data_IF_088666097458
#
_entry.id   IF_088666097458
#
_cell.length_a   1.000
_cell.length_b   1.000
_cell.length_c   1.000
_cell.angle_alpha   90.00
_cell.angle_beta   90.00
_cell.angle_gamma   90.00
#
_symmetry.space_group_name_H-M   'P 1'
#
loop_
_entity.id
_entity.type
_entity.pdbx_description
1 polymer ?
#
# COMPACT_ATOMS: atom_id res chain seq x y z
N UNK A 1 42.70 -11.18 -54.36
CA UNK A 1 43.28 -10.53 -54.79
C UNK A 1 44.27 -9.86 -53.30
N UNK A 2 45.32 -9.96 -53.23
CA UNK A 2 46.63 -10.38 -52.63
C UNK A 2 46.39 -9.68 -51.10
N UNK A 3 46.74 -10.13 -50.18
CA UNK A 3 47.55 -9.53 -48.93
C UNK A 3 48.67 -10.42 -47.99
N UNK A 4 49.82 -9.56 -48.64
CA UNK A 4 51.13 -10.29 -48.05
C UNK A 4 51.47 -9.86 -46.49
N UNK A 5 52.22 -10.76 -45.81
CA UNK A 5 53.19 -10.72 -44.42
C UNK A 5 54.73 -10.27 -45.24
N UNK A 6 55.14 -9.93 -44.07
CA UNK A 6 55.82 -10.10 -43.33
C UNK A 6 56.70 -9.69 -41.94
N UNK A 7 56.57 -10.21 -40.97
CA UNK A 7 57.71 -10.43 -39.59
C UNK A 7 58.14 -9.30 -39.14
N UNK A 8 58.81 -9.33 -37.99
CA UNK A 8 60.39 -8.89 -37.75
C UNK A 8 59.94 -9.27 -35.49
N UNK A 9 60.76 -10.31 -35.05
CA UNK A 9 61.25 -10.85 -33.94
C UNK A 9 62.18 -9.38 -32.57
N UNK A 10 61.73 -10.22 -32.00
CA UNK A 10 63.04 -10.13 -30.93
C UNK A 10 62.25 -10.47 -29.29
N UNK A 11 62.58 -12.02 -28.93
CA UNK A 11 63.85 -12.19 -28.37
C UNK A 11 64.12 -11.81 -26.32
N UNK A 12 63.52 -13.05 -25.77
CA UNK A 12 63.84 -13.28 -24.41
C UNK A 12 65.10 -12.98 -23.90
N UNK A 13 65.47 -12.48 -22.87
CA UNK A 13 66.95 -13.34 -21.92
C UNK A 13 66.60 -13.79 -20.43
N UNK A 14 67.33 -15.08 -20.50
CA UNK A 14 67.19 -15.45 -19.43
C UNK A 14 67.48 -15.41 -17.61
N UNK A 15 67.01 -15.82 -17.04
CA UNK A 15 67.31 -16.25 -15.65
C UNK A 15 69.03 -15.93 -14.69
N UNK A 16 68.54 -15.53 -13.07
CA UNK A 16 69.74 -16.08 -12.48
C UNK A 16 68.86 -16.11 -11.03
N UNK A 17 69.19 -17.28 -10.51
CA UNK A 17 68.63 -18.10 -9.39
C UNK A 17 69.05 -17.78 -8.00
N UNK A 18 68.92 -17.89 -6.95
CA UNK A 18 68.39 -17.30 -5.80
C UNK A 18 69.60 -16.87 -4.42
N UNK A 19 69.34 -16.19 -3.98
CA UNK A 19 70.12 -15.90 -2.58
C UNK A 19 69.14 -16.92 -1.12
N UNK A 20 69.79 -17.45 -0.48
CA UNK A 20 69.17 -18.10 0.69
C UNK A 20 69.16 -17.18 1.83
N UNK A 21 67.76 -16.68 2.14
CA UNK A 21 67.63 -17.37 4.00
C UNK A 21 68.54 -16.73 4.75
N UNK A 22 67.88 -15.52 5.53
CA UNK A 22 68.70 -15.46 7.36
C UNK A 22 66.80 -15.33 7.73
N UNK A 23 66.52 -16.69 8.53
CA UNK A 23 65.66 -16.65 9.65
C UNK A 23 66.52 -16.69 10.86
N UNK A 24 65.69 -15.38 11.45
CA UNK A 24 65.70 -15.17 12.70
C UNK A 24 64.61 -14.23 13.45
N UNK A 25 63.09 -14.11 13.20
CA UNK A 25 62.50 -13.64 13.66
C UNK A 25 60.74 -14.45 13.58
N UNK A 26 60.59 -15.26 13.50
CA UNK A 26 59.09 -15.56 13.14
C UNK A 26 58.71 -16.16 14.21
N UNK A 27 58.94 -16.90 15.57
CA UNK A 27 58.67 -17.36 16.15
C UNK A 27 57.78 -16.89 17.43
N UNK A 28 57.58 -14.93 17.34
CA UNK A 28 57.07 -14.57 18.03
C UNK A 28 55.63 -13.46 17.44
N UNK A 29 55.35 -13.75 16.02
CA UNK A 29 53.92 -12.87 15.56
C UNK A 29 53.12 -13.96 15.79
N UNK A 30 53.09 -15.44 15.22
CA UNK A 30 51.98 -16.31 14.92
C UNK A 30 51.13 -16.09 16.43
N UNK A 31 51.94 -16.12 17.76
CA UNK A 31 51.37 -16.17 18.67
C UNK A 31 50.60 -14.89 19.18
N UNK A 32 51.12 -13.87 18.50
CA UNK A 32 50.46 -12.31 19.06
C UNK A 32 48.86 -12.43 17.71
N UNK A 33 49.23 -12.82 16.47
CA UNK A 33 48.52 -12.97 15.39
C UNK A 33 47.25 -14.01 15.91
N UNK A 34 47.56 -14.92 16.39
CA UNK A 34 46.09 -15.48 16.94
C UNK A 34 45.64 -15.20 17.97
N UNK A 35 46.21 -14.57 19.06
CA UNK A 35 45.85 -13.75 20.16
C UNK A 35 45.09 -12.99 19.39
N UNK A 36 45.26 -11.96 18.50
CA UNK A 36 44.49 -10.75 18.15
C UNK A 36 43.09 -11.13 17.01
N UNK A 37 43.14 -12.51 16.46
CA UNK A 37 42.03 -13.11 15.99
C UNK A 37 41.22 -14.00 17.01
N UNK A 38 41.66 -14.33 18.17
CA UNK A 38 40.81 -14.82 18.96
C UNK A 38 39.97 -13.31 20.23
N UNK A 39 40.79 -12.28 19.92
CA UNK A 39 40.16 -11.23 20.32
C UNK A 39 39.33 -10.71 19.52
N UNK A 40 39.69 -10.71 17.99
CA UNK A 40 38.14 -9.90 17.11
C UNK A 40 37.35 -10.71 16.80
N UNK A 41 37.18 -12.52 17.37
CA UNK A 41 36.07 -13.34 17.23
C UNK A 41 35.56 -13.10 18.41
N UNK A 42 35.98 -12.62 19.55
CA UNK A 42 35.16 -12.55 20.99
C UNK A 42 34.58 -10.72 20.92
N UNK A 43 35.30 -10.19 20.17
CA UNK A 43 34.53 -8.88 19.98
C UNK A 43 33.81 -8.73 19.09
N UNK A 44 33.85 -9.69 17.81
CA UNK A 44 32.73 -9.92 16.97
C UNK A 44 31.09 -10.78 17.55
N UNK A 45 31.73 -11.38 18.52
CA UNK A 45 30.48 -12.49 19.25
C UNK A 45 29.84 -10.97 19.88
N UNK A 46 30.22 -10.16 20.43
CA UNK A 46 29.72 -8.95 21.45
C UNK A 46 29.35 -7.92 20.58
N UNK A 47 29.25 -7.81 19.87
CA UNK A 47 28.79 -6.50 18.92
C UNK A 47 27.28 -7.23 18.04
N UNK A 48 26.34 -7.13 18.78
CA UNK A 48 24.97 -7.93 18.39
C UNK A 48 24.49 -7.21 17.18
N UNK A 49 24.51 -5.89 17.35
CA UNK A 49 23.98 -4.91 16.35
C UNK A 49 24.18 -5.31 15.26
N UNK A 50 25.79 -5.22 14.94
CA UNK A 50 26.09 -5.80 13.50
C UNK A 50 25.94 -6.65 12.76
N UNK A 51 25.47 -8.01 13.38
CA UNK A 51 25.35 -9.54 13.33
C UNK A 51 23.54 -8.87 13.05
N UNK A 52 22.19 -8.44 13.99
CA UNK A 52 21.28 -8.30 14.10
C UNK A 52 21.03 -7.33 12.76
N UNK A 53 21.92 -6.60 12.16
CA UNK A 53 21.51 -6.01 10.83
C UNK A 53 21.88 -6.37 9.81
N UNK A 54 22.67 -7.36 9.63
CA UNK A 54 22.82 -8.40 8.34
C UNK A 54 21.93 -9.44 8.39
N UNK A 55 21.64 -10.29 9.38
CA UNK A 55 20.53 -11.21 9.25
C UNK A 55 19.48 -10.15 9.23
N UNK A 56 18.61 -8.98 9.29
CA UNK A 56 17.53 -8.36 9.38
C UNK A 56 17.77 -8.21 7.98
N UNK A 57 19.02 -7.13 6.98
CA UNK A 57 19.13 -7.16 5.45
C UNK A 57 18.97 -8.66 4.85
N UNK A 58 19.40 -9.58 5.13
CA UNK A 58 19.20 -11.30 4.54
C UNK A 58 17.82 -11.71 4.79
N UNK A 59 17.06 -11.35 6.02
CA UNK A 59 16.03 -11.67 5.93
C UNK A 59 14.47 -10.80 4.85
N UNK A 60 15.08 -9.16 4.71
CA UNK A 60 14.50 -8.57 3.57
C UNK A 60 14.88 -9.18 2.10
N UNK A 61 15.46 -10.03 1.66
CA UNK A 61 16.11 -10.64 0.60
C UNK A 61 15.03 -12.23 0.07
N UNK A 62 14.53 -12.52 1.21
CA UNK A 62 13.75 -13.94 1.53
C UNK A 62 12.59 -14.00 0.75
N UNK A 63 12.08 -14.35 -0.72
CA UNK A 63 10.66 -14.26 -1.30
C UNK A 63 9.43 -14.71 -0.76
N UNK A 64 9.77 -15.27 0.31
CA UNK A 64 8.49 -15.87 1.34
C UNK A 64 8.41 -14.37 2.01
N UNK A 65 9.24 -13.43 2.63
CA UNK A 65 8.88 -12.37 3.60
C UNK A 65 8.33 -11.57 2.40
N UNK A 66 8.79 -11.30 0.97
CA UNK A 66 8.39 -10.25 0.23
C UNK A 66 6.62 -10.29 -0.24
N UNK A 67 6.25 -11.91 0.00
CA UNK A 67 4.84 -12.56 0.03
C UNK A 67 4.17 -11.96 1.78
N UNK A 68 5.03 -12.12 2.65
CA UNK A 68 4.35 -11.90 3.88
C UNK A 68 4.10 -10.41 4.17
N UNK A 69 4.80 -10.27 3.41
CA UNK A 69 4.67 -8.02 3.63
C UNK A 69 3.38 -7.64 3.71
N UNK A 70 2.65 -7.05 4.54
CA UNK A 70 1.19 -6.69 4.21
C UNK A 70 1.14 -5.74 3.81
N UNK A 71 1.81 -4.79 3.55
CA UNK A 71 2.09 -3.21 3.50
C UNK A 71 2.08 -3.38 1.68
N UNK A 72 2.84 -4.58 1.34
CA UNK A 72 3.23 -4.79 -0.65
C UNK A 72 2.32 -5.81 -0.86
N UNK A 73 1.08 -5.61 -0.39
CA UNK A 73 -0.49 -6.96 -0.49
C UNK A 73 -0.70 -5.86 -1.19
N UNK A 74 -1.63 -6.13 -2.43
CA UNK A 74 -3.03 -4.96 -3.14
C UNK A 74 -3.64 -5.58 -3.24
N UNK A 75 -4.52 -5.02 -2.16
CA UNK A 75 -5.97 -5.22 -1.74
C UNK A 75 -6.95 -5.53 -3.31
N UNK A 76 -7.10 -6.53 -3.94
CA UNK A 76 -7.12 -6.64 -5.19
C UNK A 76 -8.79 -6.97 -5.34
N UNK A 77 -9.59 -6.88 -4.30
CA UNK A 77 -11.00 -7.20 -4.08
C UNK A 77 -11.24 -5.39 -4.09
N UNK A 78 -10.52 -4.18 -3.61
CA UNK A 78 -11.22 -3.02 -3.48
C UNK A 78 -10.40 -2.28 -4.83
N UNK A 79 -9.78 -3.02 -5.73
CA UNK A 79 -9.39 -2.51 -7.16
C UNK A 79 -10.68 -3.48 -8.15
N UNK A 80 -11.29 -4.10 -7.55
CA UNK A 80 -12.01 -5.12 -8.72
C UNK A 80 -13.76 -3.76 -9.23
N UNK A 81 -13.72 -3.40 -8.09
CA UNK A 81 -14.97 -2.37 -7.34
C UNK A 81 -14.66 -1.04 -8.51
N UNK A 82 -12.99 -0.93 -8.40
CA UNK A 82 -13.00 0.68 -8.70
C UNK A 82 -11.74 0.60 -9.70
N UNK A 83 -11.99 0.03 -11.36
CA UNK A 83 -11.01 -0.20 -12.05
C UNK A 83 -9.71 1.44 -12.41
N UNK A 84 -10.55 2.28 -12.20
CA UNK A 84 -9.60 4.12 -12.10
C UNK A 84 -8.66 3.35 -10.71
N UNK A 85 -8.80 3.14 -9.95
CA UNK A 85 -7.98 3.20 -8.64
C UNK A 85 -6.60 2.14 -8.51
N UNK A 86 -6.91 1.65 -10.10
CA UNK A 86 -5.31 0.67 -10.55
C UNK A 86 -4.45 1.53 -11.40
N UNK A 87 -5.02 2.74 -11.92
CA UNK A 87 -4.10 3.44 -12.85
C UNK A 87 -3.53 4.37 -11.93
N UNK A 88 -4.23 4.75 -10.92
CA UNK A 88 -4.20 5.54 -9.96
C UNK A 88 -2.86 4.94 -9.02
N UNK A 89 -2.99 3.57 -8.33
CA UNK A 89 -2.12 3.13 -7.65
C UNK A 89 -0.73 2.84 -8.01
N UNK A 90 -0.60 2.56 -9.90
CA UNK A 90 0.33 2.65 -10.62
C UNK A 90 0.88 3.55 -10.84
N UNK A 91 0.67 4.83 -11.18
CA UNK A 91 1.14 6.13 -11.12
C UNK A 91 1.43 6.17 -9.42
N UNK A 92 1.27 6.10 -8.37
CA UNK A 92 1.80 5.91 -7.39
C UNK A 92 2.90 5.32 -6.89
N UNK A 93 2.70 4.14 -7.22
CA UNK A 93 3.97 3.17 -7.52
C UNK A 93 5.35 3.35 -8.14
N UNK A 94 4.73 3.77 -9.82
CA UNK A 94 5.64 4.59 -10.40
C UNK A 94 6.59 5.20 -9.94
N UNK A 95 6.30 6.81 -9.61
CA UNK A 95 6.82 7.18 -8.36
C UNK A 95 7.66 7.17 -7.73
N UNK A 96 6.87 6.35 -6.58
CA UNK A 96 7.92 5.39 -5.66
C UNK A 96 8.72 4.86 -6.18
N UNK A 97 8.74 4.35 -6.99
CA UNK A 97 9.81 3.36 -7.54
C UNK A 97 10.75 4.51 -8.30
N UNK A 98 10.69 5.29 -8.85
CA UNK A 98 11.51 6.49 -9.36
C UNK A 98 12.63 7.09 -7.97
N UNK A 99 11.37 7.23 -6.97
CA UNK A 99 12.13 7.95 -5.36
C UNK A 99 13.01 6.74 -5.04
N UNK A 100 12.54 6.09 -5.05
CA UNK A 100 13.67 4.65 -4.49
C UNK A 100 15.04 4.02 -5.61
N UNK A 101 14.70 4.56 -6.42
CA UNK A 101 15.88 4.16 -7.76
C UNK A 101 16.81 5.45 -7.31
N UNK A 102 16.26 6.81 -6.93
CA UNK A 102 17.42 7.40 -6.77
C UNK A 102 17.74 7.59 -5.02
N UNK A 103 17.10 7.31 -4.04
CA UNK A 103 18.04 7.05 -3.30
C UNK A 103 18.58 5.25 -2.91
N UNK A 104 18.45 4.85 -3.57
CA UNK A 104 19.62 3.50 -4.22
C UNK A 104 20.60 3.81 -4.30
N UNK A 105 20.19 4.36 -5.63
CA UNK A 105 21.64 5.13 -6.16
C UNK A 105 22.73 6.11 -5.39
N UNK A 106 21.77 6.53 -4.81
CA UNK A 106 22.37 7.61 -3.67
C UNK A 106 23.03 6.95 -2.59
N UNK A 107 22.86 5.78 -2.01
CA UNK A 107 23.20 5.19 -0.89
C UNK A 107 24.43 3.90 -1.81
N UNK A 108 23.82 3.41 -2.68
CA UNK A 108 25.49 2.57 -3.61
C UNK A 108 27.00 3.74 -3.44
N UNK A 109 26.31 4.97 -4.34
CA UNK A 109 27.68 5.53 -4.45
C UNK A 109 28.17 6.06 -3.19
N UNK A 110 27.34 6.49 -1.78
CA UNK A 110 27.41 6.45 -0.66
C UNK A 110 28.66 5.49 -0.13
N UNK A 111 28.15 4.52 -0.29
CA UNK A 111 28.86 2.92 0.06
C UNK A 111 29.99 2.87 -0.37
N UNK A 112 29.93 2.73 -1.81
CA UNK A 112 31.41 2.92 -2.71
C UNK A 112 32.26 3.56 -2.36
N UNK A 113 31.72 5.05 -2.10
CA UNK A 113 32.52 6.05 -1.66
C UNK A 113 33.34 6.49 -0.37
N UNK A 114 32.76 5.63 0.63
CA UNK A 114 33.04 5.41 1.58
C UNK A 114 33.73 4.40 1.82
N UNK A 115 33.87 3.36 1.20
CA UNK A 115 34.61 1.90 0.96
C UNK A 115 35.91 2.49 -0.01
N UNK A 116 36.09 3.50 -0.69
CA UNK A 116 37.42 3.71 -1.19
C UNK A 116 38.12 4.88 -0.41
N UNK A 117 37.60 5.37 0.50
CA UNK A 117 38.36 6.05 1.50
C UNK A 117 38.65 5.40 2.58
N UNK A 118 38.23 3.97 2.79
CA UNK A 118 38.56 3.49 4.03
C UNK A 118 39.61 2.37 3.81
N UNK A 119 40.65 2.44 4.89
CA UNK A 119 41.89 1.58 5.00
C UNK A 119 41.47 0.10 5.00
N UNK A 120 41.47 -0.21 4.59
CA UNK A 120 41.55 -2.27 4.23
C UNK A 120 42.73 -2.83 4.81
N UNK A 121 42.44 -3.19 6.47
CA UNK A 121 43.58 -3.72 6.66
C UNK A 121 44.11 -5.15 6.42
N UNK A 122 42.77 -6.04 5.67
CA UNK A 122 43.14 -7.51 5.40
C UNK A 122 43.69 -7.58 3.99
N UNK A 123 43.51 -6.32 3.33
CA UNK A 123 44.12 -6.14 1.78
C UNK A 123 44.70 -5.59 1.35
N UNK A 124 45.48 -4.51 2.42
CA UNK A 124 46.12 -3.44 2.36
C UNK A 124 46.43 -2.45 1.36
N UNK A 125 45.13 -2.13 0.87
CA UNK A 125 44.59 -0.85 -0.18
C UNK A 125 44.78 0.37 0.56
N UNK A 126 45.54 1.08 0.50
CA UNK A 126 45.59 2.16 0.37
C UNK A 126 44.44 3.30 -0.27
N UNK A 127 43.89 4.38 0.51
CA UNK A 127 42.58 4.92 0.10
C UNK A 127 42.70 5.57 -1.33
N UNK A 128 41.87 5.57 -1.87
CA UNK A 128 41.92 5.68 -3.19
C UNK A 128 41.46 7.48 -3.56
N UNK A 129 43.05 8.03 -3.97
CA UNK A 129 43.24 9.65 -3.52
C UNK A 129 43.27 9.70 -5.50
N UNK A 130 42.12 10.11 -5.67
CA UNK A 130 42.08 10.32 -7.34
C UNK A 130 42.75 11.95 -7.90
N UNK A 131 43.95 11.43 -8.28
CA UNK A 131 44.38 12.75 -8.97
C UNK A 131 43.28 13.36 -9.76
N UNK A 132 43.48 15.21 -10.33
CA UNK A 132 42.55 15.81 -11.41
C UNK A 132 42.89 15.18 -12.19
N UNK A 133 43.56 14.55 -12.63
CA UNK A 133 44.11 13.80 -14.06
C UNK A 133 42.60 12.98 -14.06
N UNK A 134 42.98 11.50 -13.44
CA UNK A 134 42.46 10.48 -12.67
C UNK A 134 40.71 10.71 -13.52
N UNK A 135 39.89 11.77 -12.23
CA UNK A 135 38.77 12.32 -12.31
C UNK A 135 38.61 12.94 -13.77
N UNK A 136 39.02 13.55 -14.37
CA UNK A 136 39.52 14.03 -15.99
C UNK A 136 39.20 12.84 -17.01
N UNK A 137 39.79 11.65 -16.54
CA UNK A 137 39.75 10.44 -17.59
C UNK A 137 38.63 9.34 -17.38
N UNK A 138 38.15 9.50 -16.53
CA UNK A 138 36.71 8.57 -16.20
C UNK A 138 35.54 9.73 -16.51
N UNK A 139 35.78 11.00 -16.55
CA UNK A 139 34.86 11.82 -16.62
C UNK A 139 34.28 11.88 -18.41
N UNK A 140 35.50 11.18 -19.20
CA UNK A 140 35.37 10.51 -20.66
C UNK A 140 34.90 9.90 -20.81
N UNK A 141 35.49 8.50 -20.17
CA UNK A 141 34.82 7.53 -20.59
C UNK A 141 33.20 7.06 -19.85
N UNK A 142 32.66 8.00 -19.04
CA UNK A 142 31.56 8.15 -18.56
C UNK A 142 30.96 9.03 -19.50
N UNK A 143 30.84 10.24 -19.98
CA UNK A 143 30.47 11.04 -21.60
C UNK A 143 30.25 9.40 -22.57
N UNK A 144 31.45 8.92 -22.96
CA UNK A 144 31.34 8.00 -23.91
C UNK A 144 30.16 7.09 -23.92
N UNK A 145 30.61 5.99 -22.72
CA UNK A 145 29.33 5.32 -22.41
C UNK A 145 27.72 5.54 -21.93
N UNK A 146 27.85 7.22 -21.70
CA UNK A 146 26.58 7.49 -21.82
C UNK A 146 25.70 7.82 -22.81
N UNK A 147 26.91 8.34 -23.98
CA UNK A 147 26.51 7.95 -25.59
C UNK A 147 25.94 6.97 -26.31
N UNK A 148 26.63 6.23 -26.09
CA UNK A 148 26.47 4.42 -26.03
C UNK A 148 25.15 4.33 -25.89
N UNK A 149 24.92 4.53 -24.41
CA UNK A 149 23.67 4.03 -23.86
C UNK A 149 22.50 4.91 -24.52
N UNK A 150 23.00 6.20 -24.92
CA UNK A 150 21.67 6.91 -25.27
C UNK A 150 21.49 6.46 -27.06
N UNK A 151 22.29 6.20 -27.92
CA UNK A 151 22.87 5.48 -29.15
C UNK A 151 21.84 4.36 -28.73
N UNK A 152 22.38 3.59 -28.30
CA UNK A 152 20.86 1.85 -27.86
C UNK A 152 19.56 2.11 -27.73
N UNK A 153 19.72 3.22 -26.98
CA UNK A 153 17.86 3.77 -26.88
C UNK A 153 17.44 4.32 -27.20
N UNK A 154 18.07 4.90 -28.63
CA UNK A 154 17.28 5.15 -29.51
C UNK A 154 17.20 4.26 -30.71
N UNK A 155 18.18 3.36 -30.76
CA UNK A 155 18.19 2.25 -31.56
C UNK A 155 16.77 1.54 -31.39
N UNK A 156 16.68 1.37 -30.08
CA UNK A 156 15.63 0.02 -29.32
C UNK A 156 13.71 1.34 -29.60
N UNK A 157 14.04 1.99 -29.55
CA UNK A 157 12.91 2.99 -29.69
C UNK A 157 12.28 2.71 -30.88
N UNK A 158 13.44 2.96 -32.20
CA UNK A 158 13.15 2.88 -34.01
C UNK A 158 12.91 1.38 -33.75
N UNK A 159 13.19 0.46 -33.32
CA UNK A 159 12.85 -0.84 -33.76
C UNK A 159 11.46 -1.57 -33.48
N UNK A 160 11.33 -0.86 -31.87
CA UNK A 160 9.85 -0.73 -30.89
C UNK A 160 8.83 -0.05 -32.21
N UNK A 161 9.22 0.84 -32.57
CA UNK A 161 7.77 1.87 -33.75
C UNK A 161 8.04 1.07 -35.23
N UNK A 162 9.23 0.13 -35.28
CA UNK A 162 9.08 -0.70 -36.35
C UNK A 162 8.74 -1.97 -36.49
N UNK A 163 8.42 -2.31 -35.27
CA UNK A 163 7.34 -3.83 -34.76
C UNK A 163 6.28 -3.04 -34.76
N UNK A 164 5.94 -2.21 -34.79
CA UNK A 164 4.24 -1.54 -34.23
C UNK A 164 3.65 -1.22 -35.60
N UNK A 165 4.71 -0.79 -36.89
CA UNK A 165 4.08 -0.71 -38.19
C UNK A 165 3.98 -1.64 -39.37
N UNK A 166 4.87 -2.82 -38.39
CA UNK A 166 4.44 -4.41 -39.01
C UNK A 166 3.92 -5.02 -39.02
N UNK A 167 3.87 -4.61 -37.35
CA UNK A 167 2.29 -5.35 -37.00
C UNK A 167 0.55 -5.02 -37.25
N UNK A 168 0.77 -3.31 -37.63
CA UNK A 168 -0.68 -2.54 -38.25
C UNK A 168 -0.19 -3.61 -39.38
N UNK A 169 0.47 -3.29 -40.16
CA UNK A 169 0.03 -3.34 -41.77
C UNK A 169 -0.04 -5.09 -41.47
N UNK A 170 -0.17 -5.82 -40.81
CA UNK A 170 -0.29 -7.48 -40.83
C UNK A 170 -1.53 -7.74 -40.50
N UNK A 171 -2.44 -6.85 -39.74
CA UNK A 171 -3.56 -7.17 -39.06
C UNK A 171 -4.63 -7.39 -40.56
N UNK A 172 -4.56 -6.31 -41.58
CA UNK A 172 -5.55 -6.32 -42.71
C UNK A 172 -5.41 -7.78 -43.42
N UNK A 173 -4.24 -7.37 -43.86
CA UNK A 173 -3.98 -9.24 -44.91
C UNK A 173 -4.39 -10.20 -44.43
N UNK A 174 -4.10 -10.38 -43.02
CA UNK A 174 -4.57 -11.60 -42.05
C UNK A 174 -5.66 -11.72 -42.00
N UNK A 175 -6.26 -10.75 -41.96
CA UNK A 175 -8.05 -10.84 -41.55
C UNK A 175 -8.49 -11.12 -42.83
N UNK A 176 -8.00 -10.66 -43.95
CA UNK A 176 -8.03 -11.31 -45.39
C UNK A 176 -7.84 -12.76 -45.85
N UNK A 177 -7.21 -13.33 -45.50
CA UNK A 177 -6.61 -14.92 -45.19
C UNK A 177 -7.36 -15.64 -44.84
N UNK A 178 -7.80 -15.27 -43.47
CA UNK A 178 -8.58 -15.83 -42.41
C UNK A 178 -10.44 -15.71 -42.87
N UNK A 179 -10.45 -15.08 -43.65
CA UNK A 179 -12.06 -14.83 -44.20
C UNK A 179 -12.02 -15.27 -45.72
N UNK A 180 -10.93 -15.57 -46.53
CA UNK A 180 -10.84 -16.24 -47.46
C UNK A 180 -10.84 -18.10 -47.39
N UNK A 181 -9.94 -18.18 -46.60
CA UNK A 181 -10.05 -19.63 -45.70
C UNK A 181 -11.07 -20.06 -45.25
N UNK A 182 -11.83 -19.30 -44.59
CA UNK A 182 -13.59 -19.58 -44.24
C UNK A 182 -14.50 -19.86 -45.04
N UNK A 183 -14.41 -18.75 -46.28
CA UNK A 183 -14.76 -18.97 -47.55
C UNK A 183 -14.74 -20.21 -48.41
N UNK A 184 -13.42 -20.25 -48.60
CA UNK A 184 -12.68 -21.93 -49.02
C UNK A 184 -13.41 -22.73 -48.43
N UNK A 185 -13.63 -22.95 -47.20
CA UNK A 185 -13.70 -24.24 -46.27
C UNK A 185 -15.42 -24.66 -46.85
N UNK A 186 -16.09 -23.57 -46.39
CA UNK A 186 -17.65 -23.39 -46.96
C UNK A 186 -18.29 -23.95 -48.44
N UNK A 187 -17.40 -23.40 -49.43
CA UNK A 187 -17.34 -23.78 -50.82
C UNK A 187 -17.09 -25.27 -50.92
N UNK A 188 -16.30 -25.91 -50.27
CA UNK A 188 -16.02 -26.98 -50.25
C UNK A 188 -17.00 -27.86 -49.77
N UNK A 189 -17.47 -27.50 -48.80
CA UNK A 189 -18.41 -28.29 -47.76
C UNK A 189 -19.64 -28.20 -48.79
N UNK A 190 -20.17 -26.86 -49.68
CA UNK A 190 -21.17 -27.30 -50.20
C UNK A 190 -20.41 -27.92 -51.98
N UNK A 191 -19.63 -27.67 -52.24
CA UNK A 191 -19.47 -28.92 -53.35
C UNK A 191 -19.55 -30.10 -52.72
N UNK A 192 -19.04 -30.49 -51.70
CA UNK A 192 -19.19 -32.02 -51.22
C UNK A 192 -20.78 -32.65 -50.99
N UNK A 193 -21.14 -31.69 -50.56
CA UNK A 193 -23.18 -31.90 -50.52
C UNK A 193 -23.16 -32.54 -51.79
N UNK A 194 -23.17 -31.11 -53.04
CA UNK A 194 -23.50 -31.10 -54.17
C UNK A 194 -23.42 -32.47 -54.74
N UNK A 195 -21.96 -32.97 -54.51
CA UNK A 195 -21.31 -34.40 -55.14
C UNK A 195 -22.18 -35.72 -54.72
N UNK A 196 -22.38 -35.37 -53.39
CA UNK A 196 -23.38 -36.48 -52.80
C UNK A 196 -24.97 -36.24 -53.37
N UNK A 197 -25.32 -35.39 -53.30
CA UNK A 197 -26.60 -35.23 -54.31
C UNK A 197 -26.72 -35.51 -55.64
N UNK A 198 -25.36 -35.39 -56.45
CA UNK A 198 -25.69 -36.24 -57.31
C UNK A 198 -25.44 -37.33 -57.69
N UNK A 199 -24.16 -37.97 -56.48
CA UNK A 199 -24.26 -39.61 -56.10
C UNK A 199 -25.30 -40.44 -55.96
N UNK A 200 -26.69 -39.35 -55.05
CA UNK A 200 -28.09 -40.09 -54.76
C UNK A 200 -29.15 -39.60 -55.95
N UNK A 201 -29.16 -38.67 -56.53
CA UNK A 201 -29.56 -38.32 -57.88
C UNK A 201 -29.07 -40.06 -58.98
N UNK A 202 -28.13 -39.93 -59.40
CA UNK A 202 -27.22 -40.83 -60.06
C UNK A 202 -27.65 -42.11 -59.89
N UNK A 203 -28.09 -42.77 -58.57
CA UNK A 203 -29.10 -44.11 -57.53
C UNK A 203 -29.94 -43.68 -58.02
N UNK A 204 -30.66 -42.76 -57.64
CA UNK A 204 -32.29 -42.89 -57.51
C UNK A 204 -32.78 -42.88 -59.43
N UNK A 205 -31.71 -42.34 -60.43
CA UNK A 205 -32.20 -42.22 -61.64
C UNK A 205 -32.41 -43.75 -62.52
N UNK A 206 -31.75 -44.98 -61.77
CA UNK A 206 -32.43 -45.80 -61.95
C UNK A 206 -33.55 -46.63 -61.60
N UNK A 207 -34.31 -46.28 -60.03
CA UNK A 207 -34.95 -46.62 -59.22
C UNK A 207 -36.36 -46.17 -59.41
N UNK A 208 -36.61 -44.63 -59.66
CA UNK A 208 -37.46 -43.90 -59.39
C UNK A 208 -38.18 -43.25 -60.97
N UNK A 209 -39.32 -43.81 -61.41
CA UNK A 209 -40.09 -42.89 -62.41
C UNK A 209 -41.21 -42.22 -62.03
N UNK A 210 -41.26 -41.65 -62.43
CA UNK A 210 -42.55 -39.83 -62.73
C UNK A 210 -43.29 -40.35 -61.44
N UNK A 211 -43.23 -39.22 -60.54
CA UNK A 211 -43.90 -39.05 -59.17
C UNK A 211 -45.54 -39.83 -59.47
N UNK A 212 -45.80 -41.46 -58.91
CA UNK A 212 -47.03 -40.84 -58.97
C UNK A 212 -48.36 -40.05 -58.26
N UNK A 213 -49.56 -39.70 -58.75
CA UNK A 213 -50.26 -38.94 -58.34
C UNK A 213 -50.46 -39.38 -56.99
N UNK A 214 -50.47 -40.20 -56.10
CA UNK A 214 -50.84 -40.58 -54.27
C UNK A 214 -49.81 -39.96 -54.59
N UNK A 215 -48.43 -40.13 -54.55
CA UNK A 215 -47.23 -39.76 -53.96
C UNK A 215 -46.73 -38.62 -53.90
N UNK A 216 -47.18 -37.80 -55.06
CA UNK A 216 -47.49 -36.38 -54.96
C UNK A 216 -48.56 -35.70 -53.87
N UNK A 217 -49.58 -36.15 -53.73
CA UNK A 217 -50.25 -35.76 -52.65
C UNK A 217 -49.80 -36.08 -51.10
N UNK A 218 -49.17 -36.79 -50.93
CA UNK A 218 -48.75 -37.32 -49.49
C UNK A 218 -47.72 -36.42 -49.53
N UNK A 219 -46.80 -35.89 -50.64
CA UNK A 219 -45.32 -35.23 -50.18
C UNK A 219 -46.49 -33.96 -50.25
N UNK A 220 -46.99 -33.01 -50.62
CA UNK A 220 -47.52 -32.08 -50.43
C UNK A 220 -48.34 -31.77 -49.04
N UNK A 221 -48.97 -33.28 -48.46
CA UNK A 221 -49.64 -33.03 -47.34
C UNK A 221 -48.61 -33.26 -46.33
N UNK A 222 -47.10 -33.86 -46.60
CA UNK A 222 -46.03 -33.40 -45.63
C UNK A 222 -46.00 -31.98 -46.29
N UNK A 223 -45.73 -31.62 -47.05
CA UNK A 223 -45.16 -30.01 -47.49
C UNK A 223 -45.69 -29.33 -46.30
N UNK A 224 -47.39 -29.02 -46.49
CA UNK A 224 -48.20 -28.39 -45.50
C UNK A 224 -48.08 -28.38 -44.00
N UNK A 225 -47.61 -29.93 -43.64
CA UNK A 225 -47.32 -29.62 -42.65
C UNK A 225 -45.56 -29.41 -42.10
N UNK A 226 -44.77 -29.56 -42.60
CA UNK A 226 -43.76 -28.92 -42.56
C UNK A 226 -43.86 -27.42 -42.65
N UNK A 227 -44.98 -26.74 -43.43
CA UNK A 227 -45.01 -25.50 -43.77
C UNK A 227 -45.32 -24.75 -42.38
N UNK A 228 -46.48 -25.47 -41.80
CA UNK A 228 -47.55 -25.19 -40.39
C UNK A 228 -46.43 -25.57 -39.30
N UNK A 229 -44.98 -26.78 -39.18
CA UNK A 229 -44.21 -26.29 -38.44
C UNK A 229 -43.56 -24.94 -38.28
N UNK A 230 -42.81 -24.82 -39.29
CA UNK A 230 -42.19 -23.56 -39.69
C UNK A 230 -42.96 -22.32 -38.97
N UNK A 231 -44.15 -22.19 -39.65
CA UNK A 231 -45.13 -20.80 -39.16
C UNK A 231 -45.09 -20.81 -37.45
N UNK A 232 -45.59 -22.13 -36.74
CA UNK A 232 -45.76 -22.08 -35.65
C UNK A 232 -44.22 -21.35 -35.13
N UNK A 233 -43.36 -22.03 -35.66
CA UNK A 233 -41.97 -22.05 -34.90
C UNK A 233 -41.61 -20.33 -35.23
N UNK A 234 -41.72 -19.76 -36.30
CA UNK A 234 -41.73 -18.39 -36.96
C UNK A 234 -42.57 -17.62 -35.40
N UNK A 235 -43.31 -17.80 -35.62
CA UNK A 235 -44.67 -16.93 -34.48
C UNK A 235 -43.75 -17.30 -33.07
N UNK A 236 -44.17 -18.54 -33.03
CA UNK A 236 -42.77 -18.30 -31.10
C UNK A 236 -41.87 -17.57 -31.27
N UNK A 237 -41.02 -17.89 -32.09
CA UNK A 237 -39.60 -17.14 -32.29
C UNK A 237 -39.68 -15.02 -32.60
N UNK A 238 -40.84 -14.50 -32.84
CA UNK A 238 -41.21 -13.56 -33.06
C UNK A 238 -41.93 -13.03 -31.78
N UNK A 239 -42.88 -13.94 -31.17
CA UNK A 239 -42.87 -13.34 -29.89
C UNK A 239 -42.06 -13.83 -28.92
N UNK A 240 -40.87 -14.45 -28.73
CA UNK A 240 -40.22 -14.35 -27.86
C UNK A 240 -39.22 -13.45 -28.01
N UNK A 241 -39.03 -12.69 -29.75
CA UNK A 241 -38.51 -11.61 -29.82
C UNK A 241 -38.81 -10.23 -28.82
N UNK A 242 -40.22 -10.06 -28.93
CA UNK A 242 -41.28 -9.27 -29.02
C UNK A 242 -40.93 -9.09 -27.00
N UNK A 243 -41.20 -10.88 -26.47
CA UNK A 243 -40.57 -10.47 -24.79
C UNK A 243 -39.22 -9.71 -25.00
N UNK A 244 -38.25 -10.24 -25.05
CA UNK A 244 -36.98 -9.74 -25.40
C UNK A 244 -36.76 -8.08 -25.57
N UNK A 245 -37.59 -8.05 -26.40
CA UNK A 245 -37.80 -6.28 -26.94
C UNK A 245 -37.88 -5.40 -25.79
N UNK A 246 -39.10 -6.03 -24.83
CA UNK A 246 -39.74 -5.55 -23.75
C UNK A 246 -38.71 -5.62 -22.82
N UNK A 247 -38.27 -6.72 -22.16
CA UNK A 247 -37.20 -7.02 -21.31
C UNK A 247 -36.23 -5.80 -21.43
N UNK A 248 -35.72 -6.00 -22.53
CA UNK A 248 -34.57 -4.70 -23.10
C UNK A 248 -34.85 -3.27 -22.94
N UNK A 249 -36.30 -2.84 -23.06
CA UNK A 249 -36.68 -1.43 -22.90
C UNK A 249 -36.98 -1.30 -21.15
N UNK A 250 -37.72 -2.17 -20.48
CA UNK A 250 -37.90 -2.00 -19.00
C UNK A 250 -36.36 -1.91 -18.41
N UNK A 251 -35.21 -2.66 -18.89
CA UNK A 251 -33.50 -2.38 -18.53
C UNK A 251 -33.23 -1.41 -19.06
N UNK A 252 -33.68 -0.95 -19.71
CA UNK A 252 -33.18 0.74 -20.46
C UNK A 252 -33.44 1.40 -19.63
N UNK A 253 -34.82 1.63 -18.83
CA UNK A 253 -35.52 2.26 -18.33
C UNK A 253 -35.37 2.25 -16.88
N UNK A 254 -34.89 1.34 -16.62
CA UNK A 254 -34.28 0.86 -14.76
C UNK A 254 -32.98 1.37 -14.80
N UNK A 255 -31.79 1.45 -16.02
CA UNK A 255 -30.88 2.20 -16.32
C UNK A 255 -30.35 3.85 -16.09
N UNK A 256 -31.52 4.01 -16.82
CA UNK A 256 -31.37 5.63 -16.81
C UNK A 256 -31.97 6.04 -15.41
N UNK A 257 -32.98 4.94 -14.71
CA UNK A 257 -33.37 5.50 -13.09
C UNK A 257 -31.94 5.83 -12.76
N UNK A 258 -31.44 4.35 -12.60
CA UNK A 258 -30.29 4.21 -12.02
C UNK A 258 -29.06 5.27 -12.09
N UNK A 259 -28.82 5.59 -13.57
CA UNK A 259 -28.20 6.99 -13.67
C UNK A 259 -28.41 7.91 -12.83
N UNK A 260 -29.97 8.45 -13.32
CA UNK A 260 -30.35 9.05 -12.61
C UNK A 260 -29.68 9.51 -11.03
N UNK A 261 -30.52 7.80 -10.15
CA UNK A 261 -30.14 8.16 -8.83
C UNK A 261 -28.73 8.31 -8.61
N UNK A 262 -27.39 8.03 -9.26
CA UNK A 262 -25.95 7.75 -9.40
C UNK A 262 -25.60 9.28 -9.17
N UNK A 263 -26.11 9.75 -10.58
CA UNK A 263 -26.03 11.53 -10.60
C UNK A 263 -25.88 12.36 -9.27
N UNK A 264 -27.27 12.10 -8.96
CA UNK A 264 -28.00 12.53 -7.56
C UNK A 264 -27.33 12.35 -6.49
N UNK A 265 -26.62 11.30 -6.13
CA UNK A 265 -25.70 10.72 -5.07
C UNK A 265 -24.39 10.93 -5.05
N UNK A 266 -23.83 11.27 -6.38
CA UNK A 266 -22.47 12.21 -6.30
C UNK A 266 -22.61 13.59 -6.34
N UNK A 267 -23.46 14.45 -6.84
CA UNK A 267 -23.82 15.31 -6.53
C UNK A 267 -24.20 15.55 -4.86
N UNK A 268 -24.35 14.51 -3.78
CA UNK A 268 -24.41 14.80 -2.85
C UNK A 268 -23.02 14.72 -2.10
N UNK A 269 -22.49 13.74 -2.66
CA UNK A 269 -20.49 13.75 -2.38
C UNK A 269 -20.09 14.00 -2.43
N UNK A 270 -20.01 15.17 -3.52
CA UNK A 270 -19.40 15.74 -3.61
C UNK A 270 -19.70 17.36 -3.35
N UNK A 271 -20.97 17.59 -2.60
CA UNK A 271 -21.51 18.61 -1.94
C UNK A 271 -20.78 18.62 -0.47
N UNK A 272 -21.04 16.84 -0.33
CA UNK A 272 -20.65 16.45 1.13
C UNK A 272 -19.02 16.84 0.79
N UNK A 273 -17.82 16.73 0.23
CA UNK A 273 -16.44 16.90 -0.08
C UNK A 273 -16.26 18.40 -0.41
N UNK A 274 -17.00 18.84 -0.79
CA UNK A 274 -16.57 20.59 -1.27
C UNK A 274 -16.93 21.17 0.38
N UNK A 275 -18.40 20.90 0.71
CA UNK A 275 -18.42 21.57 2.04
C UNK A 275 -17.26 21.02 3.07
N UNK A 276 -17.26 20.32 3.08
CA UNK A 276 -15.12 19.79 3.81
C UNK A 276 -13.87 21.24 3.36
N UNK A 277 -14.53 21.77 2.71
CA UNK A 277 -13.52 22.71 2.46
C UNK A 277 -11.62 22.41 1.71
N UNK A 278 -11.09 22.96 1.09
CA UNK A 278 -10.00 23.09 0.07
C UNK A 278 -9.44 21.72 0.91
N UNK A 279 -9.03 21.06 1.90
CA UNK A 279 -8.21 20.41 2.42
C UNK A 279 -8.69 19.38 3.33
N UNK A 280 -9.72 18.85 3.11
CA UNK A 280 -10.76 17.07 3.24
C UNK A 280 -10.74 17.72 4.95
N UNK A 281 -11.65 18.68 5.60
CA UNK A 281 -12.41 18.70 6.81
C UNK A 281 -11.57 19.09 7.87
N UNK A 282 -10.39 19.57 7.55
CA UNK A 282 -9.41 20.01 9.17
C UNK A 282 -9.54 21.46 8.75
N UNK A 283 -10.49 22.17 9.68
CA UNK A 283 -10.41 23.36 10.21
C UNK A 283 -9.22 23.66 10.83
N UNK A 284 -8.22 23.82 10.77
CA UNK A 284 -6.36 24.14 11.45
C UNK A 284 -6.89 25.07 12.37
N UNK A 285 -8.13 26.20 12.06
CA UNK A 285 -8.17 27.13 13.42
C UNK A 285 -8.81 26.39 14.14
N UNK A 286 -10.43 25.48 14.22
CA UNK A 286 -10.71 24.99 15.09
C UNK A 286 -9.79 23.92 15.63
N UNK A 287 -9.11 23.06 15.16
CA UNK A 287 -8.03 22.34 15.97
C UNK A 287 -7.08 23.05 16.70
N UNK A 288 -6.27 24.18 16.07
CA UNK A 288 -5.61 25.37 17.19
C UNK A 288 -6.31 25.41 18.22
N UNK A 289 -7.97 25.93 17.78
CA UNK A 289 -8.41 26.39 19.39
C UNK A 289 -8.93 25.19 20.29
N UNK A 290 -9.12 24.02 19.79
CA UNK A 290 -9.33 23.16 20.59
C UNK A 290 -8.01 22.38 21.20
N UNK A 291 -7.29 22.01 20.66
CA UNK A 291 -5.35 21.99 20.73
C UNK A 291 -5.05 23.28 22.16
N UNK A 292 -5.30 24.44 21.87
CA UNK A 292 -4.78 25.57 23.16
C UNK A 292 -5.80 25.21 24.17
N UNK A 293 -7.29 25.09 24.22
CA UNK A 293 -8.48 24.77 24.85
C UNK A 293 -7.66 23.71 26.15
N UNK A 294 -7.46 22.82 25.51
CA UNK A 294 -7.25 21.16 26.19
C UNK A 294 -5.91 21.61 26.69
N UNK A 295 -4.95 22.21 26.15
CA UNK A 295 -3.73 22.37 26.57
C UNK A 295 -3.48 23.96 28.31
N UNK A 296 -4.90 24.66 28.01
CA UNK A 296 -5.08 25.37 29.07
C UNK A 296 -6.14 24.86 30.14
N UNK A 297 -6.92 23.35 29.89
CA UNK A 297 -7.76 22.34 31.13
C UNK A 297 -7.04 21.92 31.63
N UNK A 298 -5.57 21.32 30.82
CA UNK A 298 -4.76 20.49 31.28
C UNK A 298 -4.10 21.61 32.60
N UNK A 299 -3.24 22.70 31.95
CA UNK A 299 -2.59 23.77 32.75
C UNK A 299 -3.70 24.31 34.26
N UNK A 300 -4.96 24.01 34.17
CA UNK A 300 -5.73 24.72 35.15
C UNK A 300 -6.04 23.40 36.15
N UNK A 301 -5.92 22.13 35.42
CA UNK A 301 -6.10 20.75 36.57
C UNK A 301 -4.76 20.40 37.17
N UNK A 302 -4.00 20.74 36.74
CA UNK A 302 -2.76 20.60 37.57
C UNK A 302 -2.60 21.80 38.38
N UNK A 303 -2.79 23.33 38.29
CA UNK A 303 -3.04 24.27 39.38
C UNK A 303 -3.74 23.77 40.32
N UNK A 304 -5.08 22.99 40.20
CA UNK A 304 -6.31 23.20 40.95
C UNK A 304 -5.79 21.23 41.85
N UNK A 305 -5.02 20.85 41.61
CA UNK A 305 -4.77 19.04 41.61
C UNK A 305 -5.91 18.57 41.54
N UNK A 306 -6.63 18.96 40.15
CA UNK A 306 -8.08 17.83 39.59
C UNK A 306 -7.03 16.82 39.15
N UNK A 307 -7.21 15.42 39.56
CA UNK A 307 -6.44 14.49 38.97
C UNK A 307 -7.82 13.49 38.02
N UNK A 308 -8.69 13.69 37.99
CA UNK A 308 -9.84 13.25 37.54
C UNK A 308 -10.81 13.46 37.94
N UNK A 309 -11.84 13.83 36.49
CA UNK A 309 -13.34 14.41 36.64
C UNK A 309 -14.61 13.10 36.11
N UNK A 310 -15.14 12.61 36.83
CA UNK A 310 -16.07 11.49 35.85
C UNK A 310 -17.41 12.11 36.59
N UNK A 311 -18.63 11.69 35.16
CA UNK A 311 -19.88 11.98 35.68
C UNK A 311 -20.65 10.33 35.61
N UNK A 312 -20.93 9.69 36.65
CA UNK A 312 -21.02 8.54 36.53
C UNK A 312 -22.47 7.98 36.29
N UNK A 313 -22.80 9.27 36.97
CA UNK A 313 -24.66 9.31 36.49
C UNK A 313 -24.75 10.38 35.73
N UNK A 314 -25.94 10.97 34.87
CA UNK A 314 -26.40 12.17 34.25
C UNK A 314 -26.81 13.31 35.01
N UNK A 315 -26.57 13.05 37.00
CA UNK A 315 -27.00 14.12 37.82
C UNK A 315 -26.00 13.98 39.20
N UNK A 316 -24.70 13.34 38.54
CA UNK A 316 -23.79 13.43 39.64
C UNK A 316 -22.56 13.71 39.13
N UNK A 317 -21.58 14.63 39.36
CA UNK A 317 -20.32 14.42 38.95
C UNK A 317 -19.29 14.24 40.40
N UNK A 318 -18.41 13.66 40.04
CA UNK A 318 -17.08 13.16 40.87
C UNK A 318 -15.73 13.82 40.62
N UNK A 319 -15.29 14.52 41.29
CA UNK A 319 -14.24 15.35 40.82
C UNK A 319 -12.84 15.07 42.02
N UNK A 320 -12.01 14.12 41.46
CA UNK A 320 -10.90 13.45 42.45
C UNK A 320 -9.93 14.71 42.87
N UNK A 321 -9.55 15.07 43.68
CA UNK A 321 -8.89 16.19 44.19
C UNK A 321 -7.61 15.69 44.58
N UNK A 322 -6.29 15.78 44.36
CA UNK A 322 -4.55 15.10 45.00
C UNK A 322 -4.49 16.69 45.55
N UNK A 323 -3.50 16.26 46.62
CA UNK A 323 -2.75 17.58 46.97
C UNK A 323 -0.88 17.58 45.90
N UNK A 324 -0.63 18.45 46.15
CA UNK A 324 0.76 18.86 45.19
C UNK A 324 1.86 17.84 46.29
N UNK A 325 2.07 17.40 46.44
CA UNK A 325 3.78 16.96 46.75
C UNK A 325 4.54 18.07 47.32
N UNK A 326 4.66 18.88 48.58
CA UNK A 326 5.72 20.13 48.44
C UNK A 326 6.92 19.44 48.32
N UNK A 327 8.04 19.67 47.23
CA UNK A 327 9.24 19.41 47.15
C UNK A 327 9.85 19.16 48.06
N UNK A 328 9.81 17.98 48.95
CA UNK A 328 11.27 17.54 49.79
C UNK A 328 12.41 18.32 49.61
N UNK A 329 12.79 18.86 50.47
CA UNK A 329 14.59 19.20 50.33
C UNK A 329 14.93 18.11 50.34
N UNK A 330 16.38 17.57 50.10
CA UNK A 330 16.96 16.83 50.14
C UNK A 330 17.33 16.22 51.72
N UNK A 331 16.94 15.77 52.40
CA UNK A 331 17.29 14.88 53.51
C UNK A 331 15.87 14.22 54.01
N UNK A 332 15.63 12.99 54.22
CA UNK A 332 15.19 12.05 55.31
C UNK A 332 14.70 10.79 54.17
N UNK A 333 15.25 9.83 54.93
CA UNK A 333 14.87 8.31 54.43
C UNK A 333 14.10 7.80 55.16
N UNK A 334 12.42 7.56 55.27
CA UNK A 334 11.85 6.74 55.66
C UNK A 334 10.35 7.36 55.11
N UNK A 335 9.12 6.09 55.07
CA UNK A 335 8.18 6.68 54.97
C UNK A 335 7.57 6.55 53.73
N UNK A 336 7.05 5.83 52.57
CA UNK A 336 6.47 6.39 51.14
C UNK A 336 5.14 7.42 51.55
N UNK A 337 5.32 8.71 51.20
CA UNK A 337 4.03 9.39 50.94
C UNK A 337 2.73 8.83 50.45
N UNK A 338 1.38 9.09 51.78
CA UNK A 338 0.48 8.58 51.57
C UNK A 338 -0.26 9.93 50.32
N UNK A 339 -0.52 9.25 49.47
CA UNK A 339 -1.40 10.46 48.73
C UNK A 339 -2.76 10.36 49.36
N UNK A 340 -2.78 12.09 50.21
CA UNK A 340 -4.18 12.16 50.06
C UNK A 340 -4.97 12.83 48.80
N UNK A 341 -5.88 11.84 48.14
CA UNK A 341 -6.63 11.90 47.30
C UNK A 341 -7.84 12.03 47.80
N UNK A 342 -8.94 12.87 47.54
CA UNK A 342 -10.03 12.64 48.07
C UNK A 342 -11.11 13.38 46.89
N UNK A 343 -12.23 12.18 46.55
CA UNK A 343 -13.38 12.43 45.97
C UNK A 343 -14.24 13.07 45.95
N UNK A 344 -14.58 14.28 45.37
CA UNK A 344 -15.66 15.16 45.54
C UNK A 344 -17.00 14.95 44.79
N UNK A 345 -18.12 14.85 45.56
CA UNK A 345 -18.87 13.49 44.72
C UNK A 345 -20.67 15.11 44.95
N UNK A 346 -20.98 15.75 44.11
CA UNK A 346 -21.87 16.62 43.75
C UNK A 346 -22.81 15.90 43.11
N UNK A 347 -24.10 15.93 43.76
CA UNK A 347 -25.29 15.76 42.84
C UNK A 347 -26.08 17.03 42.44
N UNK A 348 -26.91 16.89 41.51
CA UNK A 348 -27.59 18.06 40.68
C UNK A 348 -29.40 17.33 41.10
N UNK A 349 -30.10 18.15 40.91
CA UNK A 349 -31.48 18.19 40.78
C UNK A 349 -31.91 17.17 39.56
N UNK A 350 -31.30 17.77 38.18
CA UNK A 350 -31.23 17.86 37.19
C UNK A 350 -30.28 17.75 36.04
N UNK A 351 -29.76 17.48 34.99
CA UNK A 351 -28.64 17.46 34.44
C UNK A 351 -28.16 18.76 34.28
N UNK A 352 -27.24 19.40 34.51
CA UNK A 352 -26.64 20.85 34.92
C UNK A 352 -27.65 21.77 35.08
N UNK A 353 -28.48 21.36 36.21
CA UNK A 353 -29.61 22.13 37.40
C UNK A 353 -28.84 22.82 38.51
N UNK A 354 -29.59 22.67 39.74
CA UNK A 354 -28.99 23.39 40.73
C UNK A 354 -28.66 21.63 41.98
N UNK A 355 -27.57 22.09 42.47
CA UNK A 355 -26.88 21.36 43.64
C UNK A 355 -27.54 20.85 44.27
N UNK A 356 -28.33 19.84 44.46
CA UNK A 356 -28.60 19.44 45.61
C UNK A 356 -27.69 18.68 46.97
N UNK A 357 -26.73 18.25 46.52
CA UNK A 357 -25.86 17.11 47.69
C UNK A 357 -24.23 17.35 47.37
N UNK A 358 -23.90 17.26 47.90
CA UNK A 358 -22.91 17.39 48.24
C UNK A 358 -21.74 15.99 49.31
N UNK A 359 -20.88 14.93 48.93
CA UNK A 359 -20.03 14.17 49.64
C UNK A 359 -18.88 13.96 49.43
N UNK A 360 -18.15 13.95 50.60
CA UNK A 360 -16.81 13.85 50.67
C UNK A 360 -15.90 12.05 50.90
N UNK A 361 -15.41 11.32 49.79
CA UNK A 361 -15.05 10.25 49.94
C UNK A 361 -13.23 10.57 50.17
N UNK A 362 -12.77 9.27 50.64
CA UNK A 362 -11.09 9.26 50.95
C UNK A 362 -10.68 8.62 49.37
N UNK A 363 -9.27 8.32 49.31
CA UNK A 363 -8.58 7.45 48.39
C UNK A 363 -9.03 6.25 48.43
N UNK A 364 -9.24 5.20 49.28
CA UNK A 364 -9.82 3.71 49.79
C UNK A 364 -11.26 3.83 50.19
N UNK A 365 -11.71 4.61 50.48
CA UNK A 365 -13.33 4.07 51.53
C UNK A 365 -14.37 4.95 50.58
N UNK A 366 -15.75 4.46 50.43
CA UNK A 366 -16.79 4.50 49.80
C UNK A 366 -17.52 5.48 50.48
N UNK A 367 -16.78 5.17 51.62
CA UNK A 367 -17.82 5.93 52.63
C UNK A 367 -17.55 7.83 53.06
N UNK A 368 -18.35 8.62 53.23
CA UNK A 368 -18.51 9.55 52.85
C UNK A 368 -18.07 10.43 54.53
N UNK A 369 -16.57 10.98 54.63
CA UNK A 369 -16.10 11.36 55.53
C UNK A 369 -17.12 12.38 56.14
N UNK A 370 -16.72 12.70 57.11
CA UNK A 370 -17.51 13.69 58.24
C UNK A 370 -16.60 14.98 57.89
N UNK A 371 -17.95 15.86 57.30
CA UNK A 371 -17.37 17.48 56.88
C UNK A 371 -17.23 18.09 58.18
N UNK A 372 -16.18 19.33 58.14
CA UNK A 372 -15.96 20.22 59.19
C UNK A 372 -17.01 21.12 59.31
N UNK A 373 -17.07 22.07 60.47
CA UNK A 373 -18.41 22.79 60.89
C UNK A 373 -18.15 24.22 59.68
N UNK A 374 -17.30 24.25 59.89
CA UNK A 374 -16.70 25.85 58.70
C UNK A 374 -17.19 25.45 57.44
N UNK A 375 -17.13 24.03 56.76
CA UNK A 375 -17.15 23.69 55.53
C UNK A 375 -18.42 23.03 55.41
N UNK A 376 -19.24 23.10 56.39
CA UNK A 376 -21.12 22.47 56.21
C UNK A 376 -21.52 24.16 56.46
N UNK A 377 -20.80 24.82 56.48
CA UNK A 377 -21.95 26.16 55.98
C UNK A 377 -21.79 26.89 55.18
N UNK A 378 -19.78 26.76 54.38
CA UNK A 378 -20.07 26.88 53.27
C UNK A 378 -20.48 25.97 51.80
N UNK A 379 -21.04 24.80 52.33
CA UNK A 379 -21.77 23.80 52.00
C UNK A 379 -23.27 24.22 51.81
N UNK A 380 -23.59 24.42 52.85
CA UNK A 380 -25.17 24.90 52.84
C UNK A 380 -25.59 26.45 52.25
N UNK A 381 -24.29 27.36 52.29
CA UNK A 381 -24.39 28.49 51.15
C UNK A 381 -24.21 28.35 49.56
N UNK A 382 -23.15 27.37 49.51
CA UNK A 382 -22.87 27.07 47.77
C UNK A 382 -24.19 26.58 47.32
N UNK A 383 -24.55 25.25 47.95
CA UNK A 383 -25.93 24.89 47.60
C UNK A 383 -27.29 25.91 47.18
N UNK A 384 -27.19 26.81 47.68
CA UNK A 384 -28.30 28.18 47.90
C UNK A 384 -27.92 29.00 46.71
N UNK A 385 -26.57 29.23 46.55
CA UNK A 385 -25.93 29.82 44.98
C UNK A 385 -25.73 29.40 43.90
N UNK A 386 -25.97 27.82 44.13
CA UNK A 386 -25.48 27.20 42.96
C UNK A 386 -24.22 27.16 42.58
N UNK A 387 -23.11 27.49 43.62
CA UNK A 387 -21.86 27.52 43.28
C UNK A 387 -20.73 26.34 43.49
N UNK A 388 -20.99 25.48 42.58
CA UNK A 388 -19.92 24.37 42.78
C UNK A 388 -18.63 24.88 43.03
N UNK A 389 -18.47 25.36 41.95
CA UNK A 389 -16.77 26.32 42.20
C UNK A 389 -16.18 26.53 43.37
N UNK A 390 -16.83 26.69 44.78
CA UNK A 390 -16.58 27.60 45.50
C UNK A 390 -15.98 26.38 46.41
N UNK A 391 -17.01 25.39 46.29
CA UNK A 391 -17.01 23.99 46.64
C UNK A 391 -15.20 23.13 46.60
N UNK A 392 -15.44 23.22 45.67
CA UNK A 392 -13.94 22.43 45.06
C UNK A 392 -12.92 23.67 45.58
N UNK A 393 -13.05 24.66 45.42
CA UNK A 393 -12.03 25.57 46.28
C UNK A 393 -11.81 25.29 47.95
N UNK A 394 -12.70 25.57 48.38
CA UNK A 394 -13.02 25.44 49.84
C UNK A 394 -12.41 24.09 50.30
N UNK A 395 -13.28 22.95 49.69
CA UNK A 395 -12.59 21.21 49.73
C UNK A 395 -10.74 21.18 49.52
N UNK A 396 -10.33 21.71 48.28
CA UNK A 396 -8.98 22.37 47.98
C UNK A 396 -8.34 23.00 49.27
N UNK A 397 -8.84 24.47 49.82
CA UNK A 397 -8.15 24.98 50.99
C UNK A 397 -8.48 23.86 52.28
N UNK A 398 -9.37 23.00 52.51
CA UNK A 398 -9.07 22.36 53.63
C UNK A 398 -8.35 21.36 53.51
N UNK A 399 -7.56 20.99 52.41
CA UNK A 399 -5.99 19.90 51.94
C UNK A 399 -4.31 21.20 52.57
N UNK A 400 -4.88 22.73 52.83
CA UNK A 400 -3.60 23.88 52.62
C UNK A 400 -3.48 23.86 54.42
#
# INVERSE_FOLDING_TARGET
>A
MSTSTPDTSVSVPDNQSPLLVSDSSYQSDEGVLERARILLEEHAHDTPGVQALKERFQRTTDPEDVLADTELQLDWDLYRDVPDAIVQEEALLLDYFRKLKFIYLEQETKLRFLADLQDDPETGQEPQILSTADVAHREQECKRVKQQLVEAKTNVRRLRSDIDEVSDALIEPWEAVEQHTSEAASLLSDITDMELELAKIKAAEGTHGSLTTAEAEAVCDEQILSMQAIDDETTHIVHDMEAAKKELSEALHQLDRLKAERTAAEKLANDARLGMGRDRGRDWELERLCAKHTSTLDALEHALGITQMSAPRPNELHVAITRPAAKRSRRSTRSAPVEHQRTLVLRFNEPGGRLEHLELWDANDTKPLTIDEDLSALVKEAIHTNHAAALVQAVWRSYA
#
